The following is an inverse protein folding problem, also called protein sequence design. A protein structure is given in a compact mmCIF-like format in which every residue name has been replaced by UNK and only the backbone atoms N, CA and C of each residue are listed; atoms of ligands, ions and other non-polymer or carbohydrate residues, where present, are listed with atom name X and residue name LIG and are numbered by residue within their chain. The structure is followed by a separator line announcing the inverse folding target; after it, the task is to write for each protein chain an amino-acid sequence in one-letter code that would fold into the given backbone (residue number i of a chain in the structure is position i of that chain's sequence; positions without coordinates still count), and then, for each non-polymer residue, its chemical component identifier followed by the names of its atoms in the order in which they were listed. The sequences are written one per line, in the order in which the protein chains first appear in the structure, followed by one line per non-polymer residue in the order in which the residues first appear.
data_IF_358398548492
#
_entry.id   IF_358398548492
#
_cell.length_a   1.000
_cell.length_b   1.000
_cell.length_c   1.000
_cell.angle_alpha   90.00
_cell.angle_beta   90.00
_cell.angle_gamma   90.00
#
_symmetry.space_group_name_H-M   'P 1'
#
loop_
_entity.id
_entity.type
_entity.pdbx_description
1 polymer ?
#
# COMPACT_ATOMS: atom_id res chain seq x y z
N UNK A 1 -15.02 39.51 16.95
CA UNK A 1 -13.93 40.66 15.97
C UNK A 1 -12.69 40.64 16.85
N UNK A 2 -11.71 40.73 15.80
CA UNK A 2 -10.24 40.55 16.48
C UNK A 2 -9.74 41.86 16.02
N UNK A 3 -9.32 42.79 16.74
CA UNK A 3 -8.84 44.26 16.20
C UNK A 3 -7.42 45.05 17.45
N UNK A 4 -6.80 45.38 16.70
CA UNK A 4 -5.09 45.95 17.09
C UNK A 4 -5.55 46.47 18.62
N UNK A 5 -5.01 46.49 19.60
CA UNK A 5 -4.94 47.25 20.96
C UNK A 5 -4.65 48.39 20.87
N UNK A 6 -3.64 48.81 19.65
CA UNK A 6 -2.66 49.94 19.31
C UNK A 6 -3.03 50.99 18.74
N UNK A 7 -3.58 50.18 17.33
CA UNK A 7 -4.21 50.99 16.29
C UNK A 7 -5.42 51.25 15.63
N UNK A 8 -6.52 50.28 16.76
CA UNK A 8 -7.78 49.81 16.43
C UNK A 8 -7.81 49.33 14.72
N UNK A 9 -6.72 48.24 14.26
CA UNK A 9 -6.64 48.31 12.85
C UNK A 9 -7.47 46.92 12.39
N UNK A 10 -8.19 46.60 11.91
CA UNK A 10 -8.60 45.32 11.55
C UNK A 10 -7.90 44.65 10.22
N UNK A 11 -7.02 45.27 9.65
CA UNK A 11 -6.74 45.52 8.49
C UNK A 11 -5.24 43.52 8.63
N UNK A 12 -5.78 42.57 8.82
CA UNK A 12 -4.67 41.42 9.31
C UNK A 12 -3.57 41.01 7.64
N UNK A 13 -2.71 41.51 7.42
CA UNK A 13 -1.44 40.89 6.30
C UNK A 13 -0.81 40.10 6.90
N UNK A 14 -1.06 38.82 6.17
CA UNK A 14 0.10 37.65 6.38
C UNK A 14 2.06 37.84 5.66
N UNK A 15 2.75 38.40 6.29
CA UNK A 15 4.02 38.30 5.89
C UNK A 15 4.53 36.99 5.66
N UNK A 16 5.10 36.62 4.54
CA UNK A 16 6.09 35.55 4.42
C UNK A 16 7.46 35.30 5.23
N UNK A 17 7.59 34.76 5.83
CA UNK A 17 8.77 34.65 6.86
C UNK A 17 10.02 34.52 6.08
N UNK A 18 10.99 35.52 5.62
CA UNK A 18 12.41 34.88 5.40
C UNK A 18 13.31 33.87 5.97
N UNK A 19 12.88 33.12 6.97
CA UNK A 19 13.89 32.20 7.29
C UNK A 19 13.51 30.76 6.48
N UNK A 20 14.64 30.61 5.51
CA UNK A 20 15.32 29.58 4.35
C UNK A 20 15.58 28.55 5.73
N UNK A 21 14.23 27.95 5.66
CA UNK A 21 14.21 26.59 5.72
C UNK A 21 14.89 25.75 4.82
N UNK A 22 16.21 25.10 4.91
CA UNK A 22 16.97 24.33 3.76
C UNK A 22 16.03 22.75 3.90
N UNK A 23 14.85 22.99 2.91
CA UNK A 23 14.60 21.62 2.98
C UNK A 23 15.75 20.83 2.38
N UNK A 24 16.11 19.48 2.86
CA UNK A 24 16.66 18.38 2.68
C UNK A 24 15.41 17.95 1.38
N UNK A 25 14.99 18.27 0.38
CA UNK A 25 14.49 17.99 -0.51
C UNK A 25 15.64 16.84 -1.12
N UNK A 26 16.22 15.59 -0.34
CA UNK A 26 16.86 14.77 -0.71
C UNK A 26 15.90 14.05 -1.92
N UNK A 27 15.83 14.50 -3.25
CA UNK A 27 15.78 13.65 -4.60
C UNK A 27 16.89 12.74 -4.07
N UNK A 28 16.59 11.09 -3.71
CA UNK A 28 17.28 10.25 -3.79
C UNK A 28 17.44 10.43 -5.42
N UNK A 29 18.66 10.65 -5.80
CA UNK A 29 18.56 10.63 -7.82
C UNK A 29 18.66 8.76 -7.18
N UNK A 30 17.22 8.29 -7.65
CA UNK A 30 17.16 7.24 -8.55
C UNK A 30 17.65 7.55 -10.23
N UNK A 31 18.77 6.93 -10.30
CA UNK A 31 19.62 6.90 -11.17
C UNK A 31 18.85 5.73 -11.82
N UNK A 32 18.19 5.30 -12.78
CA UNK A 32 17.71 4.23 -13.61
C UNK A 32 19.15 3.99 -14.48
N UNK A 33 20.10 3.22 -13.77
CA UNK A 33 21.16 3.09 -14.52
C UNK A 33 20.97 0.97 -14.51
N UNK A 34 20.36 0.99 -15.85
CA UNK A 34 20.75 -0.46 -16.48
C UNK A 34 18.68 -0.56 -16.49
N UNK A 35 18.23 -1.37 -17.59
CA UNK A 35 17.41 -1.69 -18.26
C UNK A 35 17.59 -2.34 -17.17
N UNK A 36 16.25 -2.05 -16.27
CA UNK A 36 15.59 -2.66 -15.14
C UNK A 36 15.16 -4.03 -15.73
N UNK A 37 15.31 -4.90 -16.43
CA UNK A 37 14.30 -6.42 -16.44
C UNK A 37 13.47 -6.51 -15.23
N UNK A 38 11.93 -5.56 -15.61
CA UNK A 38 10.99 -6.12 -14.63
C UNK A 38 10.45 -7.42 -14.53
N UNK A 39 10.45 -8.37 -15.71
CA UNK A 39 10.35 -9.57 -15.48
C UNK A 39 11.80 -10.34 -14.02
N UNK A 40 12.68 -10.07 -14.45
CA UNK A 40 13.60 -10.43 -12.89
C UNK A 40 13.54 -9.87 -11.30
N UNK A 41 13.04 -8.70 -11.72
CA UNK A 41 12.28 -7.99 -10.14
C UNK A 41 11.02 -8.60 -9.67
N UNK A 42 10.05 -8.68 -11.09
CA UNK A 42 8.53 -8.97 -10.70
C UNK A 42 9.05 -10.74 -9.91
N UNK A 43 9.60 -11.72 -10.59
CA UNK A 43 10.11 -13.00 -9.83
C UNK A 43 10.95 -12.94 -8.21
N UNK A 44 11.58 -11.78 -8.29
CA UNK A 44 11.90 -11.75 -6.76
C UNK A 44 11.08 -11.08 -5.57
N UNK A 45 9.96 -10.29 -6.54
CA UNK A 45 9.08 -9.79 -5.50
C UNK A 45 7.92 -11.41 -5.20
N UNK A 46 7.57 -12.21 -6.40
CA UNK A 46 6.78 -13.40 -5.91
C UNK A 46 7.34 -14.34 -4.96
N UNK A 47 9.24 -14.28 -5.14
CA UNK A 47 9.60 -15.36 -4.76
C UNK A 47 10.40 -14.67 -2.99
N UNK A 48 9.85 -13.49 -2.91
CA UNK A 48 9.38 -13.07 -1.34
C UNK A 48 8.75 -12.79 -0.86
N UNK A 49 6.94 -13.03 -1.59
CA UNK A 49 5.58 -12.82 -1.26
C UNK A 49 5.36 -14.62 -0.82
N UNK A 50 6.43 -15.69 -1.50
CA UNK A 50 6.20 -16.88 -1.11
C UNK A 50 6.55 -17.28 -0.10
N UNK A 51 7.98 -16.61 -0.15
CA UNK A 51 9.06 -16.76 1.70
C UNK A 51 8.40 -16.40 2.56
N UNK A 52 7.89 -15.19 2.77
CA UNK A 52 7.43 -14.36 4.12
C UNK A 52 5.58 -14.46 4.01
N UNK A 53 4.89 -14.35 3.44
CA UNK A 53 3.70 -14.82 3.69
C UNK A 53 3.10 -16.47 3.34
N UNK A 54 2.18 -16.80 4.74
CA UNK A 54 1.92 -17.75 4.58
C UNK A 54 0.55 -17.96 3.96
N UNK A 55 0.57 -19.21 3.17
CA UNK A 55 -0.57 -19.80 2.03
C UNK A 55 -1.80 -20.44 2.88
N UNK A 56 -2.91 -19.88 2.96
CA UNK A 56 -3.91 -19.96 3.78
C UNK A 56 -5.54 -20.11 2.87
N UNK A 57 -4.60 -20.31 1.02
CA UNK A 57 -5.91 -20.88 0.31
C UNK A 57 -6.49 -19.87 0.22
N UNK A 58 -8.24 -20.69 0.16
CA UNK A 58 -9.23 -19.92 -0.01
C UNK A 58 -9.97 -19.47 1.22
N UNK A 59 -9.36 -19.87 2.38
CA UNK A 59 -9.74 -19.05 3.52
C UNK A 59 -9.11 -17.45 3.93
N UNK A 60 -8.60 -17.12 3.14
CA UNK A 60 -7.69 -15.57 2.85
C UNK A 60 -8.89 -14.52 4.04
N UNK A 61 -10.26 -14.87 3.34
CA UNK A 61 -11.20 -14.00 3.84
C UNK A 61 -11.32 -14.32 5.11
N UNK A 62 -11.62 -15.37 5.79
CA UNK A 62 -12.16 -16.08 7.15
C UNK A 62 -10.57 -15.10 7.87
N UNK A 63 -9.54 -15.98 7.31
CA UNK A 63 -8.45 -15.40 8.33
C UNK A 63 -8.31 -14.13 8.04
N UNK A 64 -8.00 -13.22 7.60
CA UNK A 64 -7.77 -11.65 7.49
C UNK A 64 -9.44 -11.52 8.68
N UNK A 65 -10.26 -11.77 8.56
CA UNK A 65 -11.34 -11.09 9.54
C UNK A 65 -11.16 -12.01 10.90
N UNK A 66 -10.82 -13.08 11.31
CA UNK A 66 -10.32 -12.91 12.44
C UNK A 66 -8.97 -12.49 12.86
N UNK A 67 -7.99 -11.76 12.03
CA UNK A 67 -7.01 -11.39 12.71
C UNK A 67 -7.42 -9.71 12.66
N UNK A 68 -8.16 -9.17 11.95
CA UNK A 68 -9.40 -7.89 12.04
C UNK A 68 -9.95 -7.73 13.63
N UNK A 69 -10.44 -8.95 13.87
CA UNK A 69 -11.56 -9.35 14.88
C UNK A 69 -10.54 -9.25 16.36
N UNK A 70 -8.95 -9.67 16.20
CA UNK A 70 -8.00 -9.97 17.04
C UNK A 70 -7.96 -11.44 17.78
N UNK A 71 -8.68 -12.24 16.65
CA UNK A 71 -8.88 -13.78 17.08
C UNK A 71 -7.55 -14.83 16.87
N UNK A 72 -6.87 -14.00 16.02
CA UNK A 72 -5.61 -14.73 15.47
C UNK A 72 -4.73 -13.94 15.58
N UNK A 73 -3.38 -14.08 16.01
CA UNK A 73 -2.33 -13.18 15.88
C UNK A 73 -2.06 -12.75 14.34
N UNK A 74 -1.62 -11.33 14.58
CA UNK A 74 -1.63 -10.77 13.54
C UNK A 74 0.06 -11.18 12.48
N UNK A 75 -0.05 -11.25 10.79
CA UNK A 75 0.41 -11.92 10.30
C UNK A 75 0.28 -11.89 9.16
N UNK A 76 1.28 -11.96 8.57
CA UNK A 76 1.40 -11.81 6.89
C UNK A 76 0.69 -13.48 5.87
N UNK A 77 -0.45 -12.84 5.58
CA UNK A 77 -1.41 -14.04 4.40
C UNK A 77 -1.64 -13.88 3.33
N UNK A 78 -1.18 -15.29 2.42
CA UNK A 78 -1.52 -14.90 1.26
C UNK A 78 -2.70 -15.95 0.79
N UNK A 79 -3.20 -15.94 -0.10
CA UNK A 79 -4.18 -16.86 -0.82
C UNK A 79 -5.36 -16.14 -1.91
N UNK A 80 -6.16 -16.84 -2.29
CA UNK A 80 -7.48 -16.62 -2.94
C UNK A 80 -8.93 -16.00 -2.00
N UNK A 81 -9.58 -15.30 -2.90
CA UNK A 81 -11.00 -14.84 -2.23
C UNK A 81 -11.89 -14.85 -3.48
N UNK A 82 -12.90 -14.86 -3.03
CA UNK A 82 -13.99 -14.73 -4.06
C UNK A 82 -14.50 -13.04 -4.36
N UNK A 83 -15.11 -12.79 -5.38
CA UNK A 83 -15.83 -11.38 -5.22
C UNK A 83 -16.43 -10.97 -4.07
N UNK A 84 -17.40 -11.83 -3.63
CA UNK A 84 -18.11 -11.41 -2.99
C UNK A 84 -17.57 -11.16 -1.52
N UNK A 85 -16.58 -12.11 -1.34
CA UNK A 85 -15.72 -12.18 0.22
C UNK A 85 -15.13 -10.49 0.48
N UNK A 86 -14.32 -10.43 -0.92
CA UNK A 86 -13.47 -9.29 -1.08
C UNK A 86 -14.65 -7.89 -1.26
N UNK A 87 -16.07 -8.18 -1.37
CA UNK A 87 -16.31 -6.98 -1.10
C UNK A 87 -16.55 -6.71 0.52
N UNK A 88 -17.32 -7.96 1.50
CA UNK A 88 -17.10 -7.97 2.50
C UNK A 88 -15.47 -7.42 3.38
N UNK A 89 -14.52 -7.82 3.25
CA UNK A 89 -13.00 -7.27 3.60
C UNK A 89 -13.63 -6.00 3.73
N UNK A 90 -13.44 -5.17 2.14
CA UNK A 90 -13.62 -3.87 2.24
C UNK A 90 -14.46 -3.32 2.56
N UNK A 91 -15.81 -3.66 3.13
CA UNK A 91 -16.92 -3.61 4.40
C UNK A 91 -16.25 -3.10 5.64
N UNK A 92 -15.46 -4.29 5.88
CA UNK A 92 -14.95 -4.08 7.26
C UNK A 92 -13.42 -3.27 7.46
N UNK A 93 -13.36 -2.92 6.18
CA UNK A 93 -12.24 -1.79 6.03
C UNK A 93 -10.69 -2.78 6.47
N UNK A 94 -10.90 -3.88 6.23
CA UNK A 94 -9.51 -4.81 5.40
C UNK A 94 -8.91 -4.26 4.39
N UNK A 95 -7.16 -4.27 4.70
CA UNK A 95 -6.71 -3.32 3.78
C UNK A 95 -5.81 -4.84 2.66
N UNK A 96 -6.27 -5.32 1.49
CA UNK A 96 -5.98 -6.19 0.95
C UNK A 96 -5.19 -5.81 -0.45
N UNK A 97 -4.00 -6.58 -1.03
CA UNK A 97 -3.43 -6.16 -2.59
C UNK A 97 -3.86 -7.35 -3.27
N UNK A 98 -4.09 -7.17 -4.60
CA UNK A 98 -4.54 -7.96 -5.52
C UNK A 98 -3.10 -8.11 -6.30
N UNK A 99 -2.38 -9.50 -6.16
CA UNK A 99 -1.02 -9.66 -7.29
C UNK A 99 -1.45 -10.39 -8.17
N UNK A 100 -1.09 -9.41 -9.55
CA UNK A 100 -1.33 -10.67 -10.78
C UNK A 100 -0.27 -11.75 -10.80
N UNK A 101 -0.40 -13.12 -10.50
CA UNK A 101 0.36 -13.93 -10.57
C UNK A 101 0.39 -14.10 -11.78
N UNK A 102 1.57 -14.73 -12.43
CA UNK A 102 1.73 -15.04 -13.70
C UNK A 102 1.33 -16.32 -13.78
N UNK A 103 0.44 -16.82 -14.26
CA UNK A 103 -0.69 -17.69 -14.89
C UNK A 103 0.41 -18.33 -15.92
N UNK A 104 1.51 -19.40 -15.01
CA UNK A 104 1.77 -20.63 -15.53
C UNK A 104 0.38 -21.01 -16.61
N UNK A 105 0.90 -21.01 -17.71
CA UNK A 105 0.04 -21.67 -18.77
C UNK A 105 -0.54 -23.13 -18.28
N UNK A 106 -1.57 -23.45 -17.64
CA UNK A 106 -1.89 -24.30 -17.76
C UNK A 106 -2.30 -25.37 -19.08
N UNK A 107 -1.41 -25.88 -19.60
CA UNK A 107 -1.37 -26.80 -21.12
C UNK A 107 -2.82 -27.61 -20.92
N UNK A 108 -3.84 -26.66 -21.31
CA UNK A 108 -5.31 -27.43 -21.65
C UNK A 108 -5.51 -26.73 -22.79
N UNK A 109 -4.64 -26.60 -23.97
CA UNK A 109 -4.70 -26.66 -25.12
C UNK A 109 -3.82 -27.00 -26.33
N UNK A 110 -3.82 -28.48 -25.49
CA UNK A 110 -3.50 -29.22 -26.60
C UNK A 110 -4.63 -30.88 -26.99
N UNK A 111 -5.34 -29.90 -28.15
CA UNK A 111 -5.84 -30.79 -29.36
C UNK A 111 -7.47 -31.57 -29.10
#
# INVERSE_FOLDING_TARGET
MIACPICDDTAVSKIPSTFAIKGSSGTIPLKPDGNMDLAAMGKKIVDYVEKNFENVGADFAEEALKMHYGVTEPRSIRGVSTPKEEETLKAEGISFFKFPVPSEPSDSDAS
#
